data_IF_012231151592
#
_entry.id   IF_012231151592
#
_cell.length_a   1.000
_cell.length_b   1.000
_cell.length_c   1.000
_cell.angle_alpha   90.00
_cell.angle_beta   90.00
_cell.angle_gamma   90.00
#
_symmetry.space_group_name_H-M   'P 1'
#
loop_
_entity.id
_entity.type
_entity.pdbx_description
1 polymer ?
#
# COMPACT_ATOMS: atom_id res chain seq x y z
N UNK A 1 -2.62 10.19 25.23
CA UNK A 1 -2.31 9.65 23.81
C UNK A 1 -2.37 11.16 23.35
N UNK A 2 -1.32 12.06 22.86
CA UNK A 2 -1.76 13.08 22.03
C UNK A 2 -2.24 14.10 21.31
N UNK A 3 -3.24 15.05 21.05
CA UNK A 3 -4.02 15.26 19.87
C UNK A 3 -3.68 15.10 18.73
N UNK A 4 -2.37 14.83 18.14
CA UNK A 4 -1.63 15.19 17.40
C UNK A 4 -1.59 13.75 16.93
N UNK A 5 -1.15 12.91 17.52
CA UNK A 5 -1.25 11.41 17.59
C UNK A 5 -2.30 10.93 16.69
N UNK A 6 -4.02 11.57 17.47
CA UNK A 6 -5.41 10.92 16.82
C UNK A 6 -5.02 11.38 15.09
N UNK A 7 -4.95 12.29 14.96
CA UNK A 7 -5.02 13.00 13.46
C UNK A 7 -4.24 12.12 12.68
N UNK A 8 -2.93 12.33 13.01
CA UNK A 8 -2.14 10.92 12.36
C UNK A 8 -2.48 9.86 11.93
N UNK A 9 -2.80 8.99 12.79
CA UNK A 9 -3.84 7.81 12.98
C UNK A 9 -5.07 7.68 11.94
N UNK A 10 -5.79 8.76 12.24
CA UNK A 10 -7.31 8.92 11.44
C UNK A 10 -6.67 8.84 9.90
N UNK A 11 -5.32 10.01 9.48
CA UNK A 11 -4.97 9.53 8.11
C UNK A 11 -4.75 8.27 6.83
N UNK A 12 -4.19 6.95 8.43
CA UNK A 12 -3.96 5.86 7.69
C UNK A 12 -5.38 5.06 6.97
N UNK A 13 -6.84 5.59 8.11
CA UNK A 13 -7.92 5.63 7.63
C UNK A 13 -8.35 4.81 6.52
N UNK A 14 -7.80 6.28 5.61
CA UNK A 14 -8.48 6.10 4.09
C UNK A 14 -7.30 5.09 3.42
N UNK A 15 -5.88 5.14 3.62
CA UNK A 15 -5.30 4.28 2.72
C UNK A 15 -5.26 2.88 2.93
N UNK A 16 -5.95 2.30 4.51
CA UNK A 16 -6.39 0.88 4.62
C UNK A 16 -7.43 0.35 4.20
N UNK A 17 -8.81 1.38 4.22
CA UNK A 17 -10.24 0.97 3.64
C UNK A 17 -10.00 0.92 2.39
N UNK A 18 -9.13 1.94 1.52
CA UNK A 18 -8.97 1.74 0.11
C UNK A 18 -8.12 -0.03 -0.14
N UNK A 19 -7.43 -0.23 0.64
CA UNK A 19 -6.41 -1.86 0.37
C UNK A 19 -7.69 -2.70 0.96
N UNK A 20 -8.59 -2.41 1.91
CA UNK A 20 -9.69 -3.44 2.22
C UNK A 20 -10.88 -3.92 1.29
N UNK A 21 -10.93 -2.40 0.38
CA UNK A 21 -12.35 -2.50 -0.81
C UNK A 21 -11.54 -3.41 -2.19
N UNK A 22 -10.38 -2.96 -2.62
CA UNK A 22 -9.29 -3.84 -3.51
C UNK A 22 -9.83 -4.99 -3.01
N UNK A 23 -8.84 -5.63 -1.82
CA UNK A 23 -9.02 -6.72 -1.58
C UNK A 23 -10.17 -7.64 -1.55
N UNK A 24 -11.25 -6.82 -0.80
CA UNK A 24 -12.67 -7.90 -1.06
C UNK A 24 -12.88 -7.79 -2.50
N UNK A 25 -13.10 -6.98 -3.49
CA UNK A 25 -12.93 -7.10 -4.75
C UNK A 25 -12.65 -8.22 -5.47
N UNK A 26 -10.95 -8.01 -4.65
CA UNK A 26 -10.32 -9.40 -5.68
C UNK A 26 -10.56 -10.77 -5.44
N UNK A 27 -11.13 -10.54 -4.20
CA UNK A 27 -11.87 -11.63 -3.59
C UNK A 27 -13.37 -12.23 -4.50
N UNK A 28 -13.93 -11.53 -3.96
CA UNK A 28 -15.42 -11.17 -4.98
C UNK A 28 -14.96 -12.12 -6.61
N UNK A 29 -14.16 -11.53 -7.17
CA UNK A 29 -13.88 -11.72 -8.65
C UNK A 29 -12.86 -12.97 -8.22
N UNK A 30 -13.17 -13.84 -7.76
CA UNK A 30 -12.49 -15.23 -7.53
C UNK A 30 -10.97 -15.01 -7.89
N UNK A 31 -10.21 -14.07 -7.95
CA UNK A 31 -8.92 -13.69 -8.41
C UNK A 31 -7.93 -14.10 -7.46
N UNK A 32 -8.26 -14.11 -5.64
CA UNK A 32 -7.13 -14.03 -4.93
C UNK A 32 -8.45 -14.77 -3.80
N UNK A 33 -7.56 -15.79 -3.19
CA UNK A 33 -8.50 -16.49 -1.76
C UNK A 33 -7.33 -15.61 -0.66
N UNK A 34 -8.39 -16.55 0.65
CA UNK A 34 -7.68 -16.11 1.75
C UNK A 34 -5.76 -16.11 2.32
N UNK A 35 -5.69 -17.38 1.71
CA UNK A 35 -4.22 -17.51 1.58
C UNK A 35 -3.15 -16.12 1.33
N UNK A 36 -3.15 -15.83 -0.07
CA UNK A 36 -3.08 -14.56 -0.64
C UNK A 36 -2.89 -13.46 0.03
N UNK A 37 -4.14 -12.95 0.76
CA UNK A 37 -3.86 -12.03 1.83
C UNK A 37 -3.86 -12.15 2.77
N UNK A 38 -3.26 -13.57 3.60
CA UNK A 38 -2.63 -13.52 4.98
C UNK A 38 -0.94 -13.65 4.65
N UNK A 39 -0.45 -14.41 3.58
CA UNK A 39 0.96 -14.72 3.37
C UNK A 39 1.82 -12.87 2.69
N UNK A 40 0.81 -12.36 2.00
CA UNK A 40 0.97 -11.30 1.34
C UNK A 40 1.16 -9.85 2.07
N UNK A 41 -0.36 -9.37 1.76
CA UNK A 41 -1.01 -8.28 1.76
C UNK A 41 -1.30 -8.11 3.59
N UNK A 42 -1.32 -8.94 4.44
CA UNK A 42 -1.51 -8.48 5.95
C UNK A 42 0.25 -8.07 6.52
N UNK A 43 1.14 -8.74 5.59
CA UNK A 43 2.56 -8.70 6.50
C UNK A 43 2.44 -7.12 5.82
N UNK A 44 2.22 -6.91 4.41
CA UNK A 44 2.22 -5.42 3.94
C UNK A 44 1.62 -4.02 4.80
N UNK A 45 0.17 -4.58 5.41
CA UNK A 45 -0.58 -3.84 6.25
C UNK A 45 0.16 -3.43 7.64
N UNK A 46 1.05 -4.24 7.99
CA UNK A 46 1.21 -4.53 9.64
C UNK A 46 2.64 -3.64 9.06
N UNK A 47 3.96 -3.95 8.11
CA UNK A 47 4.80 -2.97 7.79
C UNK A 47 4.09 -1.16 7.52
N UNK A 48 2.86 -1.17 6.87
CA UNK A 48 1.87 0.58 6.97
C UNK A 48 2.25 1.01 8.35
N UNK A 49 1.90 -0.18 8.93
CA UNK A 49 1.17 -0.04 10.49
C UNK A 49 2.26 0.66 11.83
N UNK A 50 3.45 -0.34 11.15
CA UNK A 50 4.21 0.00 12.31
C UNK A 50 5.38 0.92 11.55
N UNK A 51 5.27 1.35 10.75
CA UNK A 51 6.07 2.98 9.83
C UNK A 51 5.24 4.10 10.67
N UNK A 52 3.69 3.70 10.80
CA UNK A 52 2.95 4.55 10.99
C UNK A 52 3.36 4.84 12.59
N UNK A 53 3.27 3.59 13.28
CA UNK A 53 3.54 4.22 14.46
C UNK A 53 4.84 4.69 14.72
N UNK A 54 5.82 4.82 13.76
CA UNK A 54 7.62 5.78 13.92
C UNK A 54 7.11 6.92 13.28
N UNK A 55 5.79 7.34 13.39
CA UNK A 55 5.89 8.72 12.61
C UNK A 55 5.81 8.97 11.10
N UNK A 56 6.11 7.60 10.67
CA UNK A 56 6.14 7.81 9.12
C UNK A 56 4.84 7.61 8.39
N UNK A 57 3.78 8.51 8.59
CA UNK A 57 2.58 8.52 8.17
C UNK A 57 2.09 8.43 6.72
N UNK A 58 3.46 9.34 5.76
CA UNK A 58 3.08 9.90 4.90
C UNK A 58 3.78 8.18 3.95
N UNK A 59 4.96 7.70 4.27
CA UNK A 59 5.54 6.42 3.69
C UNK A 59 4.35 5.28 4.51
N UNK A 60 3.87 4.85 5.14
CA UNK A 60 2.88 4.20 5.49
C UNK A 60 1.79 4.47 4.31
N UNK A 61 1.18 5.57 4.35
CA UNK A 61 0.30 5.53 3.17
C UNK A 61 0.18 5.28 2.00
N UNK A 62 1.60 6.10 0.95
CA UNK A 62 2.03 5.77 0.26
C UNK A 62 1.97 4.21 -0.04
N UNK A 63 2.91 3.57 0.37
CA UNK A 63 3.29 2.08 0.45
C UNK A 63 1.91 1.36 0.58
N UNK A 64 1.09 1.39 1.63
CA UNK A 64 -0.36 0.51 1.57
C UNK A 64 -1.46 1.04 0.25
N UNK A 65 -1.35 2.42 -0.46
CA UNK A 65 -2.00 2.87 -1.55
C UNK A 65 -1.58 1.75 -2.73
N UNK A 66 0.19 1.94 -2.90
CA UNK A 66 0.45 1.19 -4.09
C UNK A 66 0.63 -0.44 -3.99
N UNK A 67 0.24 -1.28 -2.67
CA UNK A 67 0.18 -2.25 -2.53
C UNK A 67 -1.12 -2.75 -3.34
N UNK A 68 -2.59 -2.21 -2.74
CA UNK A 68 -3.52 -2.10 -3.74
C UNK A 68 -3.79 -1.66 -5.66
N UNK A 69 -2.91 -0.75 -5.72
CA UNK A 69 -2.41 -0.53 -6.98
C UNK A 69 -1.95 -1.86 -7.90
N UNK A 70 -0.66 -2.54 -6.99
CA UNK A 70 -0.20 -3.70 -7.48
C UNK A 70 -1.01 -4.83 -7.67
N UNK A 71 -2.11 -5.00 -7.15
CA UNK A 71 -2.83 -6.41 -7.10
C UNK A 71 -3.99 -6.10 -8.40
N UNK A 72 -4.41 -4.58 -9.01
CA UNK A 72 -5.23 -4.08 -9.96
C UNK A 72 -4.36 -4.32 -10.96
N UNK A 73 -3.61 -3.75 -10.68
CA UNK A 73 -2.10 -3.79 -11.99
C UNK A 73 -1.83 -5.50 -12.52
N UNK A 74 -1.73 -6.35 -11.60
CA UNK A 74 -1.57 -7.97 -11.92
C UNK A 74 -3.11 -8.59 -12.48
N UNK A 75 -3.96 -8.01 -11.43
CA UNK A 75 -5.52 -8.34 -12.06
C UNK A 75 -5.71 -8.27 -13.72
N UNK A 76 -5.20 -6.97 -13.91
CA UNK A 76 -5.73 -6.31 -15.64
C UNK A 76 -5.16 -7.23 -16.62
N UNK A 77 -3.59 -7.26 -15.73
CA UNK A 77 -2.33 -8.45 -17.00
C UNK A 77 -2.91 -9.41 -17.05
N UNK A 78 -3.12 -10.50 -15.72
CA UNK A 78 -3.87 -11.71 -15.85
C UNK A 78 -5.42 -11.93 -17.11
N UNK A 79 -6.23 -10.52 -16.94
CA UNK A 79 -7.48 -10.28 -17.60
C UNK A 79 -6.79 -10.32 -19.13
N UNK A 80 -5.73 -9.59 -19.36
CA UNK A 80 -5.75 -9.91 -20.85
C UNK A 80 -4.74 -10.37 -21.55
N UNK A 81 -4.40 -11.27 -20.65
CA UNK A 81 -3.26 -12.23 -21.33
C UNK A 81 -3.86 -13.56 -21.35
N UNK A 82 -5.78 -13.64 -21.24
CA UNK A 82 -6.41 -14.52 -20.90
C UNK A 82 -6.10 -16.02 -20.53
N UNK A 83 -6.44 -16.99 -21.37
CA UNK A 83 -5.84 -18.10 -20.05
C UNK A 83 -4.78 -18.68 -20.17
N UNK A 84 -3.54 -18.35 -20.95
CA UNK A 84 -2.07 -17.92 -20.91
C UNK A 84 -1.54 -18.25 -19.15
N UNK A 85 -0.94 -19.07 -18.34
CA UNK A 85 -0.87 -18.56 -17.27
C UNK A 85 0.91 -17.71 -17.44
N UNK A 86 0.88 -16.83 -16.76
CA UNK A 86 1.96 -15.82 -17.07
C UNK A 86 2.12 -15.09 -15.98
N UNK A 87 3.68 -15.03 -15.22
CA UNK A 87 4.47 -14.59 -14.23
C UNK A 87 4.34 -12.79 -15.04
N UNK A 88 3.89 -12.41 -15.70
CA UNK A 88 3.91 -10.84 -15.77
C UNK A 88 3.35 -10.11 -15.05
N UNK A 89 1.93 -10.57 -14.50
CA UNK A 89 1.55 -9.95 -13.60
C UNK A 89 2.17 -9.78 -12.11
N UNK A 90 2.44 -10.85 -11.73
CA UNK A 90 3.58 -11.04 -10.34
C UNK A 90 4.23 -10.34 -10.68
N UNK A 91 5.03 -9.99 -11.70
CA UNK A 91 6.07 -9.27 -11.58
C UNK A 91 5.96 -8.00 -11.46
N UNK A 92 4.84 -7.41 -12.38
CA UNK A 92 4.16 -5.67 -12.40
C UNK A 92 3.40 -5.73 -11.00
N UNK A 93 3.45 -6.53 -10.27
CA UNK A 93 2.63 -6.15 -8.95
C UNK A 93 3.81 -5.78 -8.34
N UNK A 94 5.01 -7.03 -8.04
CA UNK A 94 5.99 -6.41 -6.97
C UNK A 94 6.82 -5.33 -7.68
N UNK A 95 6.87 -4.91 -8.51
CA UNK A 95 7.49 -3.68 -9.54
C UNK A 95 6.86 -2.48 -9.03
N UNK A 96 5.61 -2.60 -9.11
CA UNK A 96 4.60 -1.50 -8.43
C UNK A 96 4.98 -1.00 -6.74
N UNK A 97 5.00 -2.41 -6.17
CA UNK A 97 5.67 -2.57 -4.45
C UNK A 97 6.78 -1.79 -4.56
N UNK A 98 7.68 -2.28 -5.19
CA UNK A 98 9.13 -1.74 -4.75
C UNK A 98 8.98 -0.10 -5.14
N UNK A 99 8.20 0.69 -6.63
CA UNK A 99 8.29 1.72 -6.50
C UNK A 99 7.60 2.33 -5.42
N UNK A 100 6.24 1.42 -5.07
CA UNK A 100 5.79 2.81 -3.72
C UNK A 100 6.25 2.48 -2.94
N UNK A 101 7.63 1.51 -2.45
CA UNK A 101 8.46 1.53 -1.24
C UNK A 101 9.61 2.85 -1.58
N UNK A 102 9.74 2.85 -2.94
CA UNK A 102 11.12 4.29 -3.02
C UNK A 102 10.33 5.83 -2.76
N UNK A 103 9.24 5.80 -3.74
CA UNK A 103 8.27 6.65 -3.93
C UNK A 103 7.68 6.97 -1.91
N UNK A 104 7.53 6.16 -1.24
CA UNK A 104 7.15 6.27 0.10
C UNK A 104 8.20 7.06 1.01
N UNK A 105 8.93 6.52 0.77
CA UNK A 105 10.84 6.96 1.11
C UNK A 105 11.08 8.43 0.87
N UNK A 106 11.00 8.21 -0.28
CA UNK A 106 11.34 10.23 -1.14
C UNK A 106 10.64 10.41 -0.37
N UNK A 107 9.06 10.81 -0.65
CA UNK A 107 8.21 11.52 0.35
C UNK A 107 8.24 11.87 1.53
N UNK A 108 8.54 11.05 2.36
CA UNK A 108 8.59 11.46 3.48
C UNK A 108 9.99 11.98 4.17
N UNK A 109 11.06 11.46 3.39
CA UNK A 109 11.92 12.63 3.93
C UNK A 109 11.96 14.16 3.02
N UNK A 110 11.09 14.34 1.83
CA UNK A 110 10.61 15.63 1.59
C UNK A 110 10.03 16.52 2.40
N UNK A 111 8.72 15.39 3.38
CA UNK A 111 7.37 16.15 4.39
C UNK A 111 8.45 16.26 5.48
N UNK A 112 9.14 15.88 5.99
CA UNK A 112 9.83 16.21 6.91
C UNK A 112 11.09 17.34 6.82
N UNK A 113 11.80 17.34 5.70
CA UNK A 113 11.89 18.92 5.26
C UNK A 113 11.01 19.97 5.12
N UNK A 114 10.24 20.24 4.84
CA UNK A 114 9.32 21.16 4.91
C UNK A 114 9.29 21.04 5.95
N UNK A 115 8.45 20.38 7.36
CA UNK A 115 7.80 20.82 8.11
C UNK A 115 9.35 21.55 8.97
N UNK A 116 10.20 21.26 8.96
CA UNK A 116 11.86 22.08 9.67
C UNK A 116 11.36 23.69 8.99
N UNK A 117 11.36 23.54 7.55
CA UNK A 117 11.61 25.01 7.14
C UNK A 117 10.45 25.89 7.68
N UNK A 118 9.18 25.51 7.54
CA UNK A 118 8.17 26.47 8.30
C UNK A 118 8.01 26.51 9.73
N UNK A 119 8.70 26.27 10.95
CA UNK A 119 9.46 26.20 12.00
C UNK A 119 10.02 27.06 12.47
N UNK A 120 11.28 27.38 11.32
CA UNK A 120 11.65 28.42 11.19
C UNK A 120 11.69 29.96 10.72
#
# INVERSE_FOLDING_TARGET
MDKGHKKRIVRLIAPTVFLIIILSLMCFLRYIDASVILAIYVPIWIIGMLAARLDKIVFASVFIVFSGIGIIAEYLIHVSNGPRPTMAGAFMNTLILFLGLILGIVLQILSKRKLKNNSE
#
